data_IF_127366864736
#
_entry.id   IF_127366864736
#
_cell.length_a   1.000
_cell.length_b   1.000
_cell.length_c   1.000
_cell.angle_alpha   90.00
_cell.angle_beta   90.00
_cell.angle_gamma   90.00
#
_symmetry.space_group_name_H-M   'P 1'
#
loop_
_entity.id
_entity.type
_entity.pdbx_description
1 polymer ?
#
# COMPACT_ATOMS: atom_id res chain seq x y z
N UNK A 1 -63.36 76.38 -28.70
CA UNK A 1 -61.85 75.77 -28.45
C UNK A 1 -62.22 74.89 -27.54
N UNK A 2 -62.64 74.06 -27.57
CA UNK A 2 -61.90 71.94 -27.57
C UNK A 2 -60.60 72.19 -27.08
N UNK A 3 -60.77 71.42 -25.92
CA UNK A 3 -59.77 70.55 -25.36
C UNK A 3 -60.01 68.95 -24.20
N UNK A 4 -59.77 68.35 -25.56
CA UNK A 4 -60.59 66.60 -24.82
C UNK A 4 -59.66 66.01 -23.82
N UNK A 5 -60.05 65.55 -23.23
CA UNK A 5 -59.22 65.05 -21.85
C UNK A 5 -58.77 63.67 -22.18
N UNK A 6 -57.43 63.80 -22.63
CA UNK A 6 -56.70 62.38 -23.28
C UNK A 6 -55.96 61.21 -22.26
N UNK A 7 -57.21 60.43 -21.99
CA UNK A 7 -56.60 59.37 -21.08
C UNK A 7 -55.69 58.77 -22.14
N UNK A 8 -53.85 58.94 -21.47
CA UNK A 8 -53.27 58.05 -22.09
C UNK A 8 -52.90 56.88 -20.99
N UNK A 9 -53.35 55.86 -21.10
CA UNK A 9 -53.27 54.45 -20.36
C UNK A 9 -52.18 53.97 -21.40
N UNK A 10 -50.92 53.86 -20.28
CA UNK A 10 -49.87 52.75 -21.09
C UNK A 10 -50.31 51.63 -21.99
N UNK A 11 -50.34 51.68 -23.06
CA UNK A 11 -50.51 50.01 -23.45
C UNK A 11 -49.20 49.21 -23.26
N UNK A 12 -49.14 48.56 -22.19
CA UNK A 12 -47.96 47.43 -21.92
C UNK A 12 -48.14 46.41 -23.25
N UNK A 13 -47.18 46.95 -24.13
CA UNK A 13 -46.84 45.97 -24.76
C UNK A 13 -46.73 44.14 -24.91
N UNK A 14 -47.74 43.42 -24.71
CA UNK A 14 -48.05 42.13 -23.83
C UNK A 14 -47.07 41.37 -24.66
N UNK A 15 -46.50 41.33 -25.61
CA UNK A 15 -45.43 40.78 -26.81
C UNK A 15 -44.12 40.63 -25.77
N UNK A 16 -43.68 41.56 -25.59
CA UNK A 16 -42.13 42.51 -24.63
C UNK A 16 -42.45 41.28 -22.94
N UNK A 17 -43.81 41.55 -22.55
CA UNK A 17 -44.08 40.92 -20.97
C UNK A 17 -43.55 39.15 -21.88
N UNK A 18 -44.49 38.84 -22.94
CA UNK A 18 -44.70 37.60 -22.89
C UNK A 18 -43.10 36.87 -23.59
N UNK A 19 -42.67 37.67 -24.14
CA UNK A 19 -40.77 37.40 -24.17
C UNK A 19 -40.20 37.50 -23.25
N UNK A 20 -40.12 38.11 -22.37
CA UNK A 20 -39.17 38.61 -21.15
C UNK A 20 -39.54 37.39 -19.99
N UNK A 21 -41.19 37.23 -20.08
CA UNK A 21 -41.48 35.75 -19.30
C UNK A 21 -40.68 34.25 -19.93
N UNK A 22 -40.79 34.39 -21.00
CA UNK A 22 -39.95 33.04 -21.65
C UNK A 22 -38.72 33.12 -21.65
N UNK A 23 -38.22 33.91 -21.59
CA UNK A 23 -36.56 34.28 -21.46
C UNK A 23 -36.58 33.84 -19.52
N UNK A 24 -37.21 34.53 -18.86
CA UNK A 24 -37.24 34.50 -17.46
C UNK A 24 -37.65 33.33 -16.88
N UNK A 25 -38.35 32.02 -18.03
CA UNK A 25 -38.72 30.63 -17.62
C UNK A 25 -36.98 29.89 -18.34
N UNK A 26 -36.80 29.90 -19.51
CA UNK A 26 -35.82 29.37 -19.96
C UNK A 26 -34.46 29.63 -19.18
N UNK A 27 -34.15 30.95 -17.92
CA UNK A 27 -33.08 31.21 -17.73
C UNK A 27 -33.28 30.41 -16.36
N UNK A 28 -34.78 30.67 -15.08
CA UNK A 28 -34.45 29.57 -14.56
C UNK A 28 -34.64 27.73 -14.70
N UNK A 29 -35.01 27.71 -15.89
CA UNK A 29 -35.36 26.39 -16.24
C UNK A 29 -33.41 25.75 -16.13
N UNK A 30 -32.70 26.57 -17.21
CA UNK A 30 -31.17 26.75 -17.37
C UNK A 30 -30.47 26.55 -15.61
N UNK A 31 -30.83 27.80 -15.16
CA UNK A 31 -30.74 27.97 -13.55
C UNK A 31 -30.55 26.60 -13.01
N UNK A 32 -31.75 26.13 -12.89
CA UNK A 32 -32.00 24.89 -11.83
C UNK A 32 -31.32 23.60 -12.60
N UNK A 33 -31.39 23.52 -13.74
CA UNK A 33 -30.46 21.97 -14.46
C UNK A 33 -29.11 22.43 -14.25
N UNK A 34 -28.58 23.59 -14.20
CA UNK A 34 -26.93 23.85 -13.61
C UNK A 34 -26.79 23.49 -12.44
N UNK A 35 -28.00 24.06 -12.13
CA UNK A 35 -27.93 23.93 -9.94
C UNK A 35 -27.64 22.56 -9.57
N UNK A 36 -28.55 21.62 -10.59
CA UNK A 36 -28.90 20.43 -9.79
C UNK A 36 -27.64 19.58 -10.67
N UNK A 37 -27.13 19.35 -11.78
CA UNK A 37 -26.27 19.05 -12.26
C UNK A 37 -24.76 19.17 -11.28
N UNK A 38 -24.84 20.85 -10.54
CA UNK A 38 -23.28 21.08 -10.00
C UNK A 38 -23.15 20.17 -8.51
N UNK A 39 -24.78 20.52 -7.74
CA UNK A 39 -25.23 19.74 -6.53
C UNK A 39 -24.39 18.05 -7.50
N UNK A 40 -25.22 17.92 -7.82
CA UNK A 40 -25.01 15.95 -8.02
C UNK A 40 -23.10 15.81 -8.32
N UNK A 41 -22.96 16.66 -9.04
CA UNK A 41 -21.67 16.75 -9.23
C UNK A 41 -20.43 16.42 -7.93
N UNK A 42 -20.99 17.72 -7.40
CA UNK A 42 -20.59 17.94 -6.01
C UNK A 42 -20.73 16.78 -4.86
N UNK A 43 -22.01 16.16 -4.80
CA UNK A 43 -22.36 15.26 -3.98
C UNK A 43 -21.50 13.67 -4.38
N UNK A 44 -21.20 13.04 -5.48
CA UNK A 44 -20.56 12.23 -6.14
C UNK A 44 -19.19 12.51 -5.66
N UNK A 45 -18.50 13.70 -5.54
CA UNK A 45 -17.40 14.24 -5.99
C UNK A 45 -17.54 13.58 -3.63
N UNK A 46 -17.95 14.47 -3.30
CA UNK A 46 -18.10 14.21 -1.83
C UNK A 46 -18.00 12.58 -1.14
N UNK A 47 -18.86 12.07 -1.92
CA UNK A 47 -19.28 10.22 -1.76
C UNK A 47 -17.72 10.00 -1.94
N UNK A 48 -17.18 9.86 -3.35
CA UNK A 48 -16.06 9.32 -3.48
C UNK A 48 -14.97 9.63 -3.21
N UNK A 49 -14.63 10.68 -2.60
CA UNK A 49 -14.15 11.18 -1.20
C UNK A 49 -13.88 10.04 0.05
N UNK A 50 -15.14 10.21 0.35
CA UNK A 50 -15.08 9.55 1.57
C UNK A 50 -14.79 8.27 1.44
N UNK A 51 -15.56 7.42 0.33
CA UNK A 51 -14.86 6.18 0.36
C UNK A 51 -13.34 6.42 -0.25
N UNK A 52 -12.47 6.98 -1.02
CA UNK A 52 -11.42 6.64 -1.07
C UNK A 52 -10.56 6.90 0.26
N UNK A 53 -10.78 8.23 1.28
CA UNK A 53 -10.26 8.15 2.11
C UNK A 53 -10.93 6.81 2.98
N UNK A 54 -11.57 5.91 3.49
CA UNK A 54 -11.80 5.17 3.90
C UNK A 54 -11.22 3.71 3.54
N UNK A 55 -11.18 3.94 2.04
CA UNK A 55 -10.30 2.83 1.60
C UNK A 55 -8.69 2.99 2.12
N UNK A 56 -8.05 4.42 1.74
CA UNK A 56 -6.81 4.80 2.55
C UNK A 56 -6.54 4.43 3.74
N UNK A 57 -7.66 4.76 4.57
CA UNK A 57 -7.29 4.57 6.34
C UNK A 57 -7.14 2.67 6.10
N UNK A 58 -7.80 2.36 5.59
CA UNK A 58 -7.76 0.58 5.40
C UNK A 58 -6.38 0.09 5.20
N UNK A 59 -6.14 0.28 3.85
CA UNK A 59 -5.21 0.21 3.19
C UNK A 59 -4.02 0.40 4.07
N UNK A 60 -3.67 1.66 4.61
CA UNK A 60 -2.85 1.99 5.67
C UNK A 60 -2.21 0.91 6.98
N UNK A 61 -3.41 0.62 7.51
CA UNK A 61 -3.86 -0.23 8.61
C UNK A 61 -3.41 -1.89 7.80
N UNK A 62 -3.89 -2.62 7.05
CA UNK A 62 -3.72 -3.10 6.36
C UNK A 62 -1.65 -3.68 5.59
N UNK A 63 -1.37 -2.39 5.22
CA UNK A 63 0.14 -2.27 4.51
C UNK A 63 0.89 -2.40 6.61
N UNK A 64 0.41 -2.06 7.55
CA UNK A 64 1.52 -2.04 8.72
C UNK A 64 1.25 -3.63 9.13
N UNK A 65 -0.23 -4.46 9.36
CA UNK A 65 -0.83 -5.53 9.41
C UNK A 65 0.06 -6.74 8.65
N UNK A 66 0.81 -6.61 7.06
CA UNK A 66 1.35 -7.15 6.06
C UNK A 66 3.08 -7.10 6.75
N UNK A 67 2.97 -5.81 6.98
CA UNK A 67 4.94 -5.36 7.71
C UNK A 67 4.96 -6.40 9.04
N UNK A 68 3.98 -6.40 9.60
CA UNK A 68 4.06 -6.97 10.92
C UNK A 68 4.15 -8.76 10.88
N UNK A 69 3.61 -9.11 9.60
CA UNK A 69 3.40 -10.53 9.27
C UNK A 69 4.96 -10.83 8.72
N UNK A 70 5.42 -9.94 7.90
CA UNK A 70 6.91 -10.37 7.51
C UNK A 70 7.98 -10.36 8.50
N UNK A 71 7.68 -9.07 9.08
CA UNK A 71 8.82 -9.27 10.76
C UNK A 71 8.70 -10.71 11.27
N UNK A 72 7.38 -11.27 11.79
CA UNK A 72 7.08 -12.11 12.50
C UNK A 72 7.50 -13.43 11.43
N UNK A 73 7.86 -13.35 10.33
CA UNK A 73 7.93 -14.67 9.75
C UNK A 73 9.86 -14.64 9.86
N UNK A 74 10.04 -13.20 9.40
CA UNK A 74 11.83 -13.49 9.56
C UNK A 74 12.43 -13.94 10.95
N UNK A 75 11.46 -13.70 11.99
CA UNK A 75 11.79 -14.25 13.32
C UNK A 75 11.46 -15.62 13.64
N UNK A 76 11.01 -15.88 12.85
CA UNK A 76 10.38 -18.00 12.54
C UNK A 76 11.49 -18.10 12.29
N UNK A 77 12.09 -17.58 11.03
CA UNK A 77 13.04 -18.45 9.95
C UNK A 77 14.21 -18.14 10.48
N UNK A 78 14.91 -16.96 11.37
CA UNK A 78 16.07 -17.11 12.52
C UNK A 78 15.37 -18.51 13.62
N UNK A 79 14.83 -18.24 14.14
CA UNK A 79 14.21 -19.51 15.22
C UNK A 79 14.59 -20.96 14.50
N UNK A 80 14.36 -21.01 13.29
CA UNK A 80 14.36 -22.38 12.33
C UNK A 80 15.70 -22.67 12.05
N UNK A 81 16.57 -21.96 11.72
CA UNK A 81 17.69 -21.43 11.60
C UNK A 81 18.51 -21.89 12.53
N UNK A 82 18.38 -21.20 13.54
CA UNK A 82 19.40 -21.59 15.15
C UNK A 82 19.06 -23.31 15.21
N UNK A 83 18.22 -23.89 15.08
CA UNK A 83 17.46 -25.03 15.69
C UNK A 83 18.13 -26.57 14.44
N UNK A 84 17.66 -25.74 13.19
CA UNK A 84 18.70 -26.49 12.39
C UNK A 84 20.14 -26.53 12.82
N UNK A 85 20.93 -25.20 13.40
CA UNK A 85 22.36 -25.43 12.94
C UNK A 85 23.08 -26.38 14.50
N UNK A 86 21.90 -26.31 15.36
CA UNK A 86 22.03 -27.46 16.65
C UNK A 86 21.64 -28.62 16.28
N UNK A 87 20.94 -29.31 15.37
CA UNK A 87 20.98 -30.25 14.78
C UNK A 87 22.26 -30.53 14.37
N UNK A 88 22.54 -29.89 13.32
CA UNK A 88 23.65 -30.40 12.25
C UNK A 88 25.02 -30.20 13.33
N UNK A 89 25.22 -29.81 14.26
CA UNK A 89 26.52 -29.69 15.41
C UNK A 89 26.22 -31.16 16.17
N UNK A 90 24.97 -31.23 16.75
CA UNK A 90 24.49 -32.87 16.86
C UNK A 90 25.19 -34.04 15.77
N UNK A 91 24.61 -34.08 15.09
CA UNK A 91 24.97 -34.40 13.71
C UNK A 91 26.24 -35.15 13.90
N UNK A 92 26.55 -33.86 13.27
CA UNK A 92 28.36 -33.71 13.60
C UNK A 92 29.39 -34.20 14.34
N UNK A 93 29.23 -34.16 15.61
CA UNK A 93 29.28 -34.44 17.22
C UNK A 93 29.46 -36.70 17.32
N UNK A 94 28.16 -37.00 16.52
CA UNK A 94 27.64 -38.34 16.37
C UNK A 94 28.83 -38.53 15.60
N UNK A 95 28.94 -38.44 13.89
CA UNK A 95 29.73 -38.81 13.40
C UNK A 95 31.22 -38.57 13.00
N UNK A 96 31.37 -37.33 14.26
CA UNK A 96 33.16 -37.63 14.45
C UNK A 96 33.18 -39.02 15.70
N UNK A 97 32.59 -38.87 17.07
CA UNK A 97 32.54 -40.20 17.57
C UNK A 97 32.58 -41.26 16.77
N UNK A 98 31.72 -41.70 16.03
CA UNK A 98 32.00 -42.74 14.90
C UNK A 98 33.16 -42.82 14.16
N UNK A 99 33.38 -41.69 13.34
CA UNK A 99 34.50 -42.19 12.96
C UNK A 99 35.98 -42.15 13.80
N UNK A 100 36.28 -41.66 14.72
CA UNK A 100 37.30 -41.82 15.85
C UNK A 100 37.55 -43.02 16.12
N UNK A 101 36.40 -43.93 16.76
CA UNK A 101 35.80 -45.12 16.80
C UNK A 101 36.64 -46.00 15.64
N UNK A 102 36.54 -45.44 14.93
CA UNK A 102 37.43 -46.60 13.91
C UNK A 102 38.53 -46.48 13.34
N UNK A 103 39.39 -45.14 13.89
CA UNK A 103 41.25 -44.92 13.50
C UNK A 103 41.85 -45.79 14.49
N UNK A 104 42.68 -46.40 13.38
CA UNK A 104 43.44 -47.35 13.49
C UNK A 104 45.08 -46.83 13.66
N UNK A 105 45.27 -45.50 13.17
CA UNK A 105 46.68 -45.01 13.20
C UNK A 105 46.41 -43.10 13.41
N UNK A 106 47.42 -42.89 13.83
CA UNK A 106 47.55 -41.22 14.10
C UNK A 106 47.42 -40.99 12.66
N UNK A 107 47.45 -41.20 11.76
CA UNK A 107 46.88 -40.24 10.20
C UNK A 107 45.61 -40.25 10.49
N UNK A 108 45.18 -41.59 10.66
CA UNK A 108 43.33 -41.49 10.29
C UNK A 108 42.79 -40.16 11.31
N UNK A 109 43.40 -40.12 12.33
CA UNK A 109 43.00 -39.01 13.48
C UNK A 109 43.42 -37.57 12.95
N UNK A 110 44.27 -37.60 11.90
CA UNK A 110 44.75 -36.03 11.84
C UNK A 110 43.85 -35.83 10.22
N UNK A 111 43.39 -36.61 9.72
CA UNK A 111 42.50 -36.61 8.50
C UNK A 111 41.27 -36.20 9.33
N UNK A 112 40.36 -37.30 10.19
CA UNK A 112 39.50 -36.84 11.00
C UNK A 112 39.12 -35.45 11.81
N UNK A 113 40.80 -34.55 11.84
CA UNK A 113 40.77 -33.75 12.07
C UNK A 113 40.35 -32.37 11.32
N UNK A 114 41.19 -32.83 10.34
CA UNK A 114 40.67 -31.55 8.86
C UNK A 114 39.54 -31.78 8.23
N UNK A 115 39.19 -32.44 8.47
CA UNK A 115 37.85 -32.81 7.63
C UNK A 115 36.66 -32.63 8.71
N UNK A 116 36.69 -32.75 10.03
CA UNK A 116 36.06 -32.02 10.81
C UNK A 116 36.26 -30.06 10.98
N UNK A 117 37.24 -29.96 11.11
CA UNK A 117 37.64 -28.60 10.48
C UNK A 117 37.29 -28.10 9.52
N UNK A 118 37.51 -28.55 8.23
CA UNK A 118 36.51 -28.15 7.22
C UNK A 118 35.10 -28.14 7.16
N UNK A 119 34.19 -29.58 7.54
CA UNK A 119 32.66 -29.23 7.67
C UNK A 119 32.69 -28.17 8.72
N UNK A 120 33.03 -27.68 9.67
CA UNK A 120 32.41 -26.95 10.86
C UNK A 120 32.91 -25.33 9.60
N UNK A 121 33.78 -25.03 8.78
CA UNK A 121 33.99 -23.91 8.17
C UNK A 121 33.07 -23.81 7.40
N UNK A 122 33.01 -24.51 6.64
CA UNK A 122 31.18 -25.11 5.44
C UNK A 122 29.87 -24.47 6.22
N UNK A 123 30.00 -24.93 7.24
CA UNK A 123 28.62 -25.08 8.33
C UNK A 123 28.76 -23.11 8.54
N UNK A 124 29.61 -23.20 9.31
CA UNK A 124 29.77 -21.73 9.53
C UNK A 124 29.85 -20.33 8.46
N UNK A 125 30.39 -20.53 7.22
CA UNK A 125 29.92 -20.04 6.29
C UNK A 125 28.56 -19.78 5.76
N UNK A 126 27.82 -21.05 5.07
CA UNK A 126 26.26 -21.38 5.46
C UNK A 126 25.55 -21.14 6.12
N UNK A 127 25.66 -20.74 7.38
CA UNK A 127 24.79 -20.35 8.69
C UNK A 127 24.72 -18.96 8.62
N UNK A 128 26.44 -18.05 8.32
CA UNK A 128 26.55 -16.58 8.05
C UNK A 128 25.87 -15.97 7.17
N UNK A 129 25.99 -16.57 5.70
CA UNK A 129 24.90 -15.76 4.52
C UNK A 129 23.83 -16.23 4.85
N UNK A 130 23.35 -17.23 5.38
CA UNK A 130 21.46 -17.44 6.16
C UNK A 130 21.09 -16.43 6.86
N UNK A 131 21.89 -16.06 8.20
CA UNK A 131 21.70 -14.77 9.16
C UNK A 131 21.38 -14.07 8.00
N UNK A 132 22.75 -13.55 7.36
CA UNK A 132 22.69 -12.21 6.28
C UNK A 132 21.37 -11.70 5.18
N UNK A 133 20.93 -13.07 4.88
CA UNK A 133 20.11 -13.20 3.78
C UNK A 133 18.50 -12.85 4.92
N UNK A 134 18.47 -13.49 5.90
CA UNK A 134 17.09 -13.05 6.63
C UNK A 134 17.43 -12.16 7.02
N UNK A 135 18.44 -11.24 7.68
CA UNK A 135 18.50 -9.89 8.06
C UNK A 135 18.40 -8.86 7.57
N UNK A 136 18.70 -8.89 5.87
CA UNK A 136 18.77 -7.85 4.72
C UNK A 136 17.01 -8.41 4.11
N UNK A 137 16.57 -9.50 4.70
CA UNK A 137 15.30 -10.21 4.20
C UNK A 137 14.13 -8.87 5.22
N UNK A 138 14.06 -9.03 6.38
CA UNK A 138 13.43 -8.53 7.51
C UNK A 138 13.90 -6.79 7.06
N UNK A 139 14.66 -6.38 6.52
CA UNK A 139 15.49 -5.02 6.90
C UNK A 139 14.63 -4.17 5.67
N UNK A 140 14.11 -5.01 4.67
CA UNK A 140 14.00 -4.79 3.06
C UNK A 140 12.53 -4.85 3.19
N UNK A 141 11.85 -5.99 3.28
CA UNK A 141 10.41 -6.22 3.14
C UNK A 141 9.67 -5.64 4.07
N UNK A 142 10.14 -5.39 5.52
CA UNK A 142 9.75 -4.80 6.06
C UNK A 142 8.69 -3.61 5.91
N UNK A 143 10.05 -2.76 5.33
CA UNK A 143 9.45 -0.84 4.96
C UNK A 143 8.67 -1.31 3.81
N UNK A 144 8.58 -1.88 2.54
CA UNK A 144 7.76 -2.52 1.52
C UNK A 144 6.76 -1.57 1.17
N UNK A 145 5.91 -2.85 2.00
CA UNK A 145 4.36 -2.30 2.18
C UNK A 145 3.90 -0.96 2.55
N UNK A 146 4.68 -0.18 3.32
CA UNK A 146 4.77 1.08 3.65
C UNK A 146 5.02 2.41 2.84
N UNK A 147 6.33 1.56 1.94
CA UNK A 147 6.38 2.71 0.91
C UNK A 147 5.56 2.37 -0.31
N UNK A 148 4.82 1.34 -0.27
CA UNK A 148 3.67 1.20 -1.56
C UNK A 148 2.83 2.21 -1.41
N UNK A 149 2.31 2.16 -0.24
CA UNK A 149 1.11 3.21 0.15
C UNK A 149 1.60 4.32 0.30
N UNK A 150 2.47 4.62 0.54
CA UNK A 150 3.15 6.13 0.63
C UNK A 150 3.04 6.57 -1.47
N UNK A 151 3.50 5.55 -2.57
CA UNK A 151 3.13 5.47 -3.95
C UNK A 151 2.07 5.81 -3.85
N UNK A 152 1.21 4.92 -3.71
CA UNK A 152 -0.87 5.06 -3.36
C UNK A 152 -1.15 6.26 -3.29
N UNK A 153 -0.66 6.93 -2.68
CA UNK A 153 -1.12 7.87 -1.75
C UNK A 153 -0.65 9.34 -2.66
N UNK A 154 0.70 9.13 -2.87
CA UNK A 154 1.05 10.20 -3.80
C UNK A 154 0.17 10.23 -5.40
N UNK A 155 0.54 9.11 -5.91
CA UNK A 155 -0.67 8.60 -7.66
C UNK A 155 -2.18 9.73 -7.08
N UNK A 156 -2.52 9.14 -5.88
CA UNK A 156 -4.17 9.65 -5.84
C UNK A 156 -3.99 11.26 -5.29
N UNK A 157 -3.03 11.91 -4.95
CA UNK A 157 -3.12 13.26 -4.50
C UNK A 157 -2.59 13.86 -5.51
N UNK A 158 -1.97 13.06 -7.22
CA UNK A 158 -1.74 13.69 -8.20
C UNK A 158 -2.88 13.41 -9.09
N UNK A 159 -4.05 12.65 -9.14
CA UNK A 159 -5.14 12.45 -9.63
C UNK A 159 -6.35 13.14 -9.30
N UNK A 160 -7.52 14.20 -9.73
CA UNK A 160 -6.78 15.64 -10.70
C UNK A 160 -6.92 16.16 -9.26
N UNK A 161 -6.12 17.31 -9.41
CA UNK A 161 -6.46 19.01 -8.87
C UNK A 161 -6.76 19.41 -10.84
N UNK A 162 -6.43 18.76 -11.66
CA UNK A 162 -6.65 18.93 -13.37
C UNK A 162 -7.94 18.75 -13.79
N UNK A 163 -8.75 19.17 -13.50
CA UNK A 163 -10.46 18.87 -14.40
C UNK A 163 -11.50 20.08 -13.66
#
# INVERSE_FOLDING_TARGET
>A
MTATAKKVTPAIDTKKIEEAVAAGKQTVEQAVATTKEQVEKASAAALKGYDEFATLNKDAMDAYVKAGNVFAKGMEDLGKSVFAFAQTQAEANVAAAKTLMTAKTLNDVVEIQSDLARSQFDALVAEGTKVSEISLKIANETVEPIQAQMNVFVEKAMKPIAA
#
